data_IF_700453791366
#
_entry.id   IF_700453791366
#
_cell.length_a   1.000
_cell.length_b   1.000
_cell.length_c   1.000
_cell.angle_alpha   90.00
_cell.angle_beta   90.00
_cell.angle_gamma   90.00
#
_symmetry.space_group_name_H-M   'P 1'
#
loop_
_entity.id
_entity.type
_entity.pdbx_description
1 polymer ?
#
# COMPACT_ATOMS: atom_id res chain seq x y z
N UNK A 1 -7.43 50.27 -27.08
CA UNK A 1 -6.29 50.30 -26.51
C UNK A 1 -6.79 48.81 -25.33
N UNK A 2 -7.58 47.37 -25.85
CA UNK A 2 -7.78 46.76 -24.59
C UNK A 2 -7.37 45.26 -25.23
N UNK A 3 -6.86 44.94 -26.58
CA UNK A 3 -6.78 43.38 -27.17
C UNK A 3 -5.35 42.88 -26.62
N UNK A 4 -4.44 43.93 -26.11
CA UNK A 4 -2.87 43.70 -26.02
C UNK A 4 -2.99 42.99 -24.74
N UNK A 5 -4.35 43.12 -23.39
CA UNK A 5 -4.12 43.06 -22.20
C UNK A 5 -4.44 41.54 -21.94
N UNK A 6 -5.11 40.84 -22.86
CA UNK A 6 -5.87 40.08 -22.84
C UNK A 6 -4.88 38.92 -23.72
N UNK A 7 -3.79 39.01 -24.81
CA UNK A 7 -3.29 38.04 -24.99
C UNK A 7 -1.48 37.70 -23.96
N UNK A 8 -1.14 38.99 -23.29
CA UNK A 8 -0.27 38.28 -22.49
C UNK A 8 -1.09 37.47 -20.96
N UNK A 9 -2.17 37.86 -20.96
CA UNK A 9 -2.86 36.77 -19.58
C UNK A 9 -3.14 35.57 -20.13
N UNK A 10 -2.86 35.33 -21.50
CA UNK A 10 -3.15 33.54 -22.03
C UNK A 10 -1.31 33.31 -22.40
N UNK A 11 -0.83 34.12 -22.24
CA UNK A 11 0.75 33.81 -22.56
C UNK A 11 0.98 33.41 -21.21
N UNK A 12 0.97 34.15 -19.99
CA UNK A 12 1.11 34.00 -18.92
C UNK A 12 0.43 32.50 -18.00
N UNK A 13 -0.63 32.36 -18.16
CA UNK A 13 -1.23 31.33 -17.68
C UNK A 13 -0.94 30.55 -18.49
N UNK A 14 -0.05 30.30 -19.60
CA UNK A 14 0.41 28.76 -20.62
C UNK A 14 1.63 28.73 -19.99
N UNK A 15 2.62 29.75 -19.65
CA UNK A 15 3.92 29.67 -19.33
C UNK A 15 3.45 29.19 -17.63
N UNK A 16 2.77 29.39 -17.07
CA UNK A 16 2.74 29.09 -15.88
C UNK A 16 2.13 27.14 -15.81
N UNK A 17 1.61 27.03 -16.42
CA UNK A 17 0.95 25.30 -16.61
C UNK A 17 2.52 24.68 -17.33
N UNK A 18 2.84 25.59 -18.31
CA UNK A 18 4.16 24.82 -18.74
C UNK A 18 5.15 24.39 -17.54
N UNK A 19 5.22 25.65 -17.13
CA UNK A 19 6.05 25.29 -15.40
C UNK A 19 5.67 24.70 -14.40
N UNK A 20 4.60 24.23 -14.05
CA UNK A 20 4.15 23.41 -13.53
C UNK A 20 4.26 21.59 -13.80
N UNK A 21 4.13 21.42 -15.09
CA UNK A 21 4.58 20.36 -15.79
C UNK A 21 6.20 19.94 -16.01
N UNK A 22 6.40 20.92 -16.25
CA UNK A 22 8.14 20.87 -16.13
C UNK A 22 8.41 20.38 -14.60
N UNK A 23 8.18 21.33 -13.89
CA UNK A 23 8.57 20.92 -12.39
C UNK A 23 7.43 19.47 -11.78
N UNK A 24 6.80 19.33 -12.46
CA UNK A 24 5.91 17.99 -11.95
C UNK A 24 7.11 16.40 -13.14
N UNK A 25 7.23 16.86 -14.01
CA UNK A 25 8.14 16.15 -14.96
C UNK A 25 9.60 16.13 -14.07
N UNK A 26 10.42 17.04 -13.13
CA UNK A 26 11.68 17.22 -12.59
C UNK A 26 11.10 16.17 -11.32
N UNK A 27 10.15 16.68 -10.97
CA UNK A 27 9.97 15.72 -9.52
C UNK A 27 9.57 14.22 -9.89
N UNK A 28 9.46 14.17 -11.10
CA UNK A 28 9.19 12.68 -11.58
C UNK A 28 10.49 11.85 -11.80
N UNK A 29 11.49 12.90 -12.19
CA UNK A 29 12.56 12.22 -12.91
C UNK A 29 13.38 11.91 -11.50
N UNK A 30 12.98 12.67 -10.48
CA UNK A 30 13.78 12.58 -9.16
C UNK A 30 13.00 11.36 -8.65
N UNK A 31 12.33 10.73 -8.29
CA UNK A 31 11.36 9.72 -7.93
C UNK A 31 11.87 8.67 -7.36
N UNK A 32 12.78 8.31 -8.41
CA UNK A 32 13.76 6.85 -8.09
C UNK A 32 14.82 6.46 -9.44
N UNK A 33 15.88 7.00 -8.66
CA UNK A 33 17.00 6.38 -9.12
C UNK A 33 17.40 5.16 -8.54
N UNK A 34 16.63 3.82 -8.66
CA UNK A 34 17.40 2.66 -8.10
C UNK A 34 19.30 2.31 -9.03
N UNK A 35 19.42 2.18 -8.68
CA UNK A 35 20.97 1.61 -9.04
C UNK A 35 20.76 0.36 -9.72
N UNK A 36 21.25 -0.15 -10.11
CA UNK A 36 21.71 -1.23 -10.95
C UNK A 36 22.14 -2.39 -10.35
N UNK A 37 22.67 -2.16 -9.10
CA UNK A 37 22.66 -3.56 -8.17
C UNK A 37 21.13 -4.20 -7.37
N UNK A 38 19.97 -2.70 -7.09
CA UNK A 38 19.05 -2.84 -6.80
C UNK A 38 18.12 -3.29 -7.34
N UNK A 39 17.98 -3.13 -8.76
CA UNK A 39 17.28 -3.58 -9.83
C UNK A 39 17.92 -4.94 -10.28
N UNK A 40 19.03 -5.92 -10.09
CA UNK A 40 19.41 -6.81 -10.44
C UNK A 40 19.18 -7.80 -8.83
N UNK A 41 18.72 -7.11 -7.82
CA UNK A 41 17.93 -7.49 -6.60
C UNK A 41 16.85 -7.96 -6.76
N UNK A 42 15.86 -6.96 -6.43
CA UNK A 42 14.45 -7.30 -7.40
C UNK A 42 14.13 -8.08 -8.54
N UNK A 43 14.90 -8.40 -9.56
CA UNK A 43 15.09 -8.90 -10.65
C UNK A 43 15.26 -10.31 -10.35
N UNK A 44 16.18 -10.91 -9.63
CA UNK A 44 16.25 -11.93 -8.84
C UNK A 44 15.18 -12.35 -8.47
N UNK A 45 14.41 -11.67 -7.19
CA UNK A 45 13.77 -11.87 -6.57
C UNK A 45 12.29 -12.53 -7.38
N UNK A 46 12.05 -11.46 -8.05
CA UNK A 46 10.58 -11.26 -8.78
C UNK A 46 10.68 -13.22 -9.69
N UNK A 47 11.75 -13.23 -10.17
CA UNK A 47 12.08 -14.68 -11.46
C UNK A 47 11.67 -15.66 -9.90
N UNK A 48 12.16 -15.75 -8.73
CA UNK A 48 12.82 -16.87 -7.81
C UNK A 48 11.48 -16.70 -7.05
N UNK A 49 10.40 -15.60 -6.45
CA UNK A 49 9.38 -16.24 -5.87
C UNK A 49 8.24 -15.78 -6.70
N UNK A 50 7.98 -14.77 -7.37
CA UNK A 50 6.66 -13.96 -7.87
C UNK A 50 6.34 -14.73 -8.92
N UNK A 51 7.54 -15.47 -9.73
CA UNK A 51 7.63 -16.22 -11.51
C UNK A 51 5.93 -16.74 -11.34
N UNK A 52 5.38 -17.36 -11.00
CA UNK A 52 4.32 -17.91 -11.30
C UNK A 52 3.10 -17.24 -11.17
N UNK A 53 2.82 -16.79 -10.17
CA UNK A 53 1.57 -15.76 -9.49
C UNK A 53 1.85 -14.40 -10.47
N UNK A 54 3.15 -13.34 -11.39
CA UNK A 54 3.23 -12.94 -12.23
C UNK A 54 2.91 -13.44 -13.69
N UNK A 55 3.24 -14.80 -14.10
CA UNK A 55 2.29 -15.23 -14.82
C UNK A 55 1.17 -14.91 -14.99
N UNK A 56 0.44 -15.24 -14.01
CA UNK A 56 -1.09 -15.37 -13.34
C UNK A 56 -1.84 -14.13 -13.85
N UNK A 57 -1.58 -13.18 -13.38
CA UNK A 57 -2.24 -11.51 -13.03
C UNK A 57 -1.21 -11.09 -13.96
N UNK A 58 -0.58 -11.07 -15.20
CA UNK A 58 0.06 -10.80 -16.09
C UNK A 58 0.70 -9.46 -15.77
N UNK A 59 1.48 -9.28 -14.50
CA UNK A 59 2.35 -8.87 -14.32
C UNK A 59 3.83 -8.64 -14.70
N UNK A 60 4.57 -7.69 -15.18
CA UNK A 60 5.69 -7.84 -15.14
C UNK A 60 6.52 -7.08 -14.51
N UNK A 61 8.24 -7.47 -14.56
CA UNK A 61 9.06 -6.77 -13.58
C UNK A 61 8.94 -5.47 -13.76
N UNK A 62 8.66 -4.81 -15.40
CA UNK A 62 8.59 -3.44 -15.14
C UNK A 62 7.19 -2.92 -14.76
N UNK A 63 6.39 -3.45 -14.67
CA UNK A 63 5.06 -3.02 -13.64
C UNK A 63 5.52 -2.89 -12.10
N UNK A 64 5.95 -3.32 -11.92
CA UNK A 64 6.41 -3.44 -10.20
C UNK A 64 7.26 -2.52 -10.01
N UNK A 65 8.37 -2.17 -10.93
CA UNK A 65 9.80 -0.60 -11.11
C UNK A 65 8.63 0.23 -11.30
N UNK A 66 7.47 0.34 -11.89
CA UNK A 66 6.96 1.58 -12.57
C UNK A 66 6.11 1.84 -10.70
N UNK A 67 5.66 0.82 -10.45
CA UNK A 67 4.52 0.13 -9.06
C UNK A 67 5.56 1.50 -7.94
N UNK A 68 6.58 0.69 -7.84
CA UNK A 68 7.68 1.31 -7.07
C UNK A 68 7.85 2.98 -6.92
N UNK A 69 8.46 3.30 -8.34
CA UNK A 69 8.29 4.65 -8.47
C UNK A 69 7.50 5.72 -7.74
N UNK A 70 6.08 5.22 -7.41
CA UNK A 70 4.94 5.81 -7.19
C UNK A 70 4.38 5.75 -5.31
N UNK A 71 4.72 4.29 -5.48
CA UNK A 71 4.51 3.77 -4.03
C UNK A 71 5.70 4.37 -3.07
N UNK A 72 6.68 4.08 -3.17
CA UNK A 72 8.15 4.73 -2.07
C UNK A 72 8.99 5.38 -2.65
N UNK A 73 9.15 6.73 -2.28
CA UNK A 73 10.47 7.05 -2.40
C UNK A 73 11.40 6.51 -1.56
N UNK A 74 12.51 6.62 -2.26
CA UNK A 74 14.21 5.89 -1.56
C UNK A 74 14.34 7.18 -1.19
N UNK A 75 14.41 8.00 -1.75
CA UNK A 75 15.71 9.25 -1.52
C UNK A 75 15.35 9.79 0.11
N UNK A 76 13.96 9.25 0.30
CA UNK A 76 13.76 9.32 1.76
C UNK A 76 14.87 8.87 2.88
N UNK A 77 15.60 7.75 1.79
CA UNK A 77 15.78 7.12 2.89
C UNK A 77 17.70 7.39 2.66
N UNK A 78 18.38 8.06 4.22
CA UNK A 78 19.40 8.61 4.14
C UNK A 78 20.75 8.18 3.88
N UNK A 79 20.86 7.17 3.88
CA UNK A 79 21.92 6.23 3.79
C UNK A 79 21.79 5.07 2.96
N UNK A 80 22.86 4.65 2.23
CA UNK A 80 22.89 3.77 1.58
C UNK A 80 22.73 1.98 2.03
N UNK A 81 23.12 2.05 3.22
CA UNK A 81 22.98 0.90 4.67
C UNK A 81 21.21 0.59 4.56
N UNK A 82 20.21 1.74 4.71
CA UNK A 82 19.08 2.06 4.88
C UNK A 82 18.31 1.50 3.31
N UNK A 83 19.05 2.25 2.15
CA UNK A 83 18.29 1.60 0.94
C UNK A 83 18.23 0.20 0.87
N UNK A 84 19.35 -0.31 1.17
CA UNK A 84 19.96 -1.61 0.96
C UNK A 84 18.86 -2.26 1.93
N UNK A 85 18.34 -2.31 2.56
CA UNK A 85 17.80 -3.11 3.65
C UNK A 85 16.32 -2.51 3.19
N UNK A 86 15.53 -1.49 2.99
CA UNK A 86 14.61 -1.66 2.29
C UNK A 86 14.21 -3.10 0.63
N UNK A 87 15.24 -2.63 0.18
CA UNK A 87 15.27 -3.00 -1.00
C UNK A 87 15.46 -4.74 -1.28
N UNK A 88 16.00 -5.20 -0.14
CA UNK A 88 16.03 -6.59 0.85
C UNK A 88 14.43 -7.21 1.01
N UNK A 89 14.17 -5.99 1.95
CA UNK A 89 12.79 -6.46 2.24
C UNK A 89 11.19 -6.29 1.03
N UNK A 90 12.02 -5.41 0.07
CA UNK A 90 10.93 -5.31 -1.41
C UNK A 90 11.02 -7.06 -1.75
N UNK A 91 12.12 -7.19 -2.05
CA UNK A 91 12.46 -8.68 -2.49
C UNK A 91 11.67 -9.79 -1.81
N UNK A 92 11.78 -9.17 -0.55
CA UNK A 92 11.55 -10.43 0.36
C UNK A 92 9.75 -11.11 0.31
N UNK A 93 9.01 -9.47 -0.09
CA UNK A 93 7.65 -9.19 -0.48
C UNK A 93 7.42 -9.07 -2.08
N UNK A 94 7.80 -9.48 -2.74
CA UNK A 94 7.90 -8.86 -3.88
C UNK A 94 6.78 -9.83 -4.67
N UNK A 95 6.09 -11.19 -4.23
CA UNK A 95 4.82 -11.38 -4.64
C UNK A 95 3.88 -11.41 -4.14
N UNK A 96 3.98 -10.57 -2.91
CA UNK A 96 2.61 -9.72 -2.27
C UNK A 96 2.46 -8.18 -3.06
N UNK A 97 3.54 -7.81 -3.93
CA UNK A 97 3.57 -6.71 -4.72
C UNK A 97 3.03 -7.19 -6.00
N UNK A 98 3.40 -8.02 -6.33
CA UNK A 98 2.38 -8.89 -8.11
C UNK A 98 1.01 -9.04 -7.47
N UNK A 99 0.74 -9.15 -6.55
CA UNK A 99 -1.15 -9.61 -5.75
C UNK A 99 -1.28 -7.73 -5.95
N UNK A 100 -0.48 -6.99 -5.28
CA UNK A 100 -1.30 -5.66 -5.04
C UNK A 100 -1.47 -4.84 -6.42
N UNK A 101 -0.21 -5.53 -7.15
CA UNK A 101 -0.83 -4.39 -8.53
C UNK A 101 -1.99 -5.11 -9.53
N UNK A 102 -2.08 -6.63 -9.34
CA UNK A 102 -3.40 -7.47 -9.94
C UNK A 102 -4.41 -6.39 -9.81
N UNK A 103 -4.31 -6.17 -7.94
CA UNK A 103 -5.29 -5.84 -7.65
C UNK A 103 -6.04 -4.55 -7.76
N UNK A 104 -4.65 -3.19 -8.12
CA UNK A 104 -4.92 -2.11 -8.62
C UNK A 104 -5.77 -2.22 -9.76
N UNK A 105 -5.00 -3.45 -11.01
CA UNK A 105 -5.87 -3.45 -12.31
C UNK A 105 -7.13 -3.83 -12.43
N UNK A 106 -8.00 -3.57 -11.36
CA UNK A 106 -9.24 -4.28 -11.37
C UNK A 106 -9.46 -6.04 -10.99
N UNK A 107 -8.05 -6.94 -11.47
CA UNK A 107 -8.08 -8.56 -11.34
C UNK A 107 -8.81 -9.16 -10.24
N UNK A 108 -9.53 -9.33 -10.54
CA UNK A 108 -11.04 -10.31 -9.17
C UNK A 108 -10.32 -11.34 -8.99
N UNK A 109 -9.44 -12.55 -9.82
CA UNK A 109 -9.11 -13.00 -8.63
C UNK A 109 -7.48 -12.85 -7.94
N UNK A 110 -6.80 -12.17 -8.20
CA UNK A 110 -6.09 -11.35 -7.09
C UNK A 110 -6.47 -11.02 -6.20
N UNK A 111 -7.56 -10.22 -5.93
CA UNK A 111 -8.32 -9.81 -4.79
C UNK A 111 -8.88 -11.15 -3.97
N UNK A 112 -9.12 -12.66 -4.85
CA UNK A 112 -10.29 -13.70 -4.29
C UNK A 112 -8.71 -14.40 -3.47
N UNK A 113 -7.24 -14.64 -4.25
CA UNK A 113 -7.03 -15.49 -3.98
C UNK A 113 -5.20 -14.95 -2.89
N UNK A 114 -5.32 -13.24 -3.45
CA UNK A 114 -4.39 -12.50 -2.43
C UNK A 114 -4.60 -11.99 -0.78
N UNK A 115 -5.95 -11.26 -1.30
CA UNK A 115 -6.55 -10.48 -0.36
C UNK A 115 -7.15 -10.93 0.66
N UNK A 116 -7.98 -11.71 0.10
CA UNK A 116 -9.04 -12.65 0.64
C UNK A 116 -8.86 -13.53 2.17
N UNK A 117 -7.65 -13.91 1.60
CA UNK A 117 -6.68 -14.88 2.60
C UNK A 117 -6.55 -14.52 4.07
N UNK A 118 -5.75 -13.11 3.79
CA UNK A 118 -5.20 -12.20 4.96
C UNK A 118 -6.85 -12.28 6.08
N UNK A 119 -8.31 -12.11 5.13
CA UNK A 119 -9.38 -12.18 6.63
C UNK A 119 -8.95 -12.36 8.00
N UNK A 120 -9.22 -14.12 8.27
CA UNK A 120 -8.60 -14.68 9.34
C UNK A 120 -7.36 -13.91 10.37
N UNK A 121 -6.48 -13.55 9.34
CA UNK A 121 -5.42 -12.71 10.20
C UNK A 121 -6.09 -11.37 10.98
N UNK A 122 -6.51 -11.09 10.12
CA UNK A 122 -7.44 -9.32 10.17
C UNK A 122 -7.95 -9.47 11.05
N UNK A 123 -9.23 -10.61 11.08
CA UNK A 123 -10.12 -10.82 12.39
C UNK A 123 -9.12 -11.24 13.82
N UNK A 124 -8.29 -12.04 13.81
CA UNK A 124 -7.72 -12.25 14.70
C UNK A 124 -6.73 -11.16 15.51
N UNK A 125 -6.24 -10.02 14.24
CA UNK A 125 -6.21 -8.87 15.39
C UNK A 125 -7.12 -7.87 15.88
N UNK A 126 -8.53 -7.84 15.26
CA UNK A 126 -9.42 -7.07 16.20
C UNK A 126 -10.02 -7.65 17.54
N UNK A 127 -9.78 -9.36 17.48
CA UNK A 127 -10.31 -10.11 18.67
C UNK A 127 -9.21 -10.00 19.92
N UNK A 128 -8.22 -8.91 19.18
CA UNK A 128 -7.70 -8.47 20.52
C UNK A 128 -7.85 -7.42 21.49
N UNK A 129 -9.24 -6.73 20.57
CA UNK A 129 -9.72 -5.52 21.14
C UNK A 129 -11.24 -5.53 21.56
N UNK A 130 -11.94 -6.32 20.73
CA UNK A 130 -13.16 -6.22 20.13
C UNK A 130 -13.82 -7.79 20.44
N UNK A 131 -15.21 -8.24 20.71
CA UNK A 131 -15.56 -9.77 20.55
C UNK A 131 -15.34 -10.28 19.19
N UNK A 132 -15.21 -11.58 18.88
CA UNK A 132 -15.71 -12.34 17.85
C UNK A 132 -16.56 -11.53 16.70
N UNK A 133 -17.62 -11.41 17.00
CA UNK A 133 -19.08 -10.77 15.88
C UNK A 133 -18.57 -9.30 15.60
N UNK A 134 -17.89 -8.44 16.67
CA UNK A 134 -17.13 -7.24 15.80
C UNK A 134 -16.14 -7.21 15.40
N UNK A 135 -14.98 -8.08 15.21
CA UNK A 135 -14.30 -8.42 14.87
C UNK A 135 -14.17 -8.86 13.44
N UNK A 136 -15.30 -9.85 13.22
CA UNK A 136 -15.71 -10.60 11.41
C UNK A 136 -16.05 -9.30 11.39
N UNK A 137 -16.87 -8.41 12.19
CA UNK A 137 -17.29 -7.08 10.82
C UNK A 137 -16.95 -6.42 10.33
N UNK A 138 -16.06 -5.75 11.69
CA UNK A 138 -14.43 -4.51 11.32
C UNK A 138 -13.62 -5.01 10.50
N UNK A 139 -13.25 -6.25 10.37
CA UNK A 139 -12.23 -6.86 9.54
C UNK A 139 -12.65 -6.89 8.19
N UNK A 140 -14.31 -7.25 8.11
CA UNK A 140 -14.83 -7.55 6.52
C UNK A 140 -15.11 -5.97 5.60
N UNK A 141 -15.68 -4.73 6.84
CA UNK A 141 -15.87 -3.58 6.33
C UNK A 141 -14.20 -3.34 6.02
N UNK A 142 -13.26 -3.19 6.78
CA UNK A 142 -12.12 -2.57 6.19
C UNK A 142 -11.84 -3.10 5.23
N UNK A 143 -11.70 -4.79 4.79
CA UNK A 143 -11.01 -5.08 3.55
C UNK A 143 -12.20 -4.58 2.30
N UNK A 144 -13.31 -4.62 2.59
CA UNK A 144 -14.21 -3.78 0.97
C UNK A 144 -13.77 -2.35 1.21
N UNK A 145 -13.18 -1.72 2.24
CA UNK A 145 -13.15 -0.21 2.00
C UNK A 145 -11.73 -0.23 1.34
N UNK A 146 -10.92 -0.94 1.81
CA UNK A 146 -9.59 -0.61 1.32
C UNK A 146 -9.79 -0.67 -0.31
N UNK A 147 -10.74 -1.71 -0.64
CA UNK A 147 -10.94 -2.45 -2.22
C UNK A 147 -11.86 -1.07 -2.94
N UNK A 148 -12.67 -0.70 -2.23
CA UNK A 148 -13.41 0.91 -2.72
C UNK A 148 -12.28 1.85 -2.66
N UNK A 149 -11.73 2.55 -1.76
CA UNK A 149 -10.46 3.35 -2.07
C UNK A 149 -9.40 3.03 -3.21
N UNK A 150 -8.84 1.66 -3.56
CA UNK A 150 -8.00 1.21 -4.08
C UNK A 150 -8.49 1.55 -5.63
N UNK A 151 -9.68 1.56 -5.80
CA UNK A 151 -10.70 1.79 -7.62
C UNK A 151 -11.31 3.41 -7.37
N UNK A 152 -11.15 3.49 -5.93
CA UNK A 152 -11.69 5.53 -5.61
C UNK A 152 -10.99 6.39 -6.54
N UNK A 153 -11.10 7.42 -7.01
CA UNK A 153 -10.69 9.30 -6.73
C UNK A 153 -9.05 9.36 -5.87
N UNK A 154 -8.51 9.94 -6.20
CA UNK A 154 -7.49 10.70 -5.01
C UNK A 154 -7.74 12.17 -4.98
N UNK A 155 -8.01 11.64 -3.85
CA UNK A 155 -8.12 12.96 -3.01
C UNK A 155 -9.69 12.84 -1.52
N UNK A 156 -10.32 11.85 -1.72
CA UNK A 156 -11.35 12.26 -1.05
C UNK A 156 -11.67 11.81 0.64
N UNK A 157 -10.40 11.10 1.00
CA UNK A 157 -10.57 10.81 2.21
C UNK A 157 -9.37 10.83 2.50
N UNK A 158 -9.56 11.20 4.02
CA UNK A 158 -8.89 11.21 5.85
C UNK A 158 -9.26 10.32 6.78
N UNK A 159 -9.36 9.24 6.26
CA UNK A 159 -10.01 8.29 7.54
C UNK A 159 -8.92 6.79 7.86
N UNK A 160 -7.62 7.20 7.29
CA UNK A 160 -6.42 6.18 7.98
C UNK A 160 -7.16 5.00 6.78
N UNK A 161 -7.50 4.46 5.66
CA UNK A 161 -7.66 3.43 5.15
C UNK A 161 -6.26 3.80 4.05
N UNK A 162 -5.74 2.31 3.92
CA UNK A 162 -4.94 2.79 2.90
C UNK A 162 -5.08 1.96 1.43
N UNK A 163 -4.98 2.80 1.16
CA UNK A 163 -4.69 2.06 -0.91
C UNK A 163 -3.73 1.26 -1.14
N UNK A 164 -4.14 0.09 -2.42
CA UNK A 164 -2.67 -0.84 -2.60
C UNK A 164 -2.12 0.13 -3.88
N UNK A 165 -2.46 1.18 -4.04
CA UNK A 165 -0.99 1.94 -4.69
C UNK A 165 -0.22 2.33 -3.87
N UNK A 166 -0.08 2.44 -2.28
CA UNK A 166 0.52 3.12 -1.54
C UNK A 166 2.00 1.91 -0.60
N UNK A 167 0.99 0.58 -1.43
CA UNK A 167 1.86 -0.59 -0.77
C UNK A 167 3.05 -0.71 -1.62
N UNK A 168 4.11 -0.36 -0.66
CA UNK A 168 5.90 -0.67 -1.35
C UNK A 168 6.46 -2.19 -1.04
N UNK A 169 5.61 -2.84 -0.19
CA UNK A 169 6.30 -4.22 -0.30
C UNK A 169 7.60 -3.92 0.92
N UNK A 170 7.55 -2.68 1.74
CA UNK A 170 8.76 -2.86 2.82
C UNK A 170 8.45 -3.68 3.98
N UNK A 171 7.02 -4.08 4.36
CA UNK A 171 6.35 -4.91 5.46
C UNK A 171 5.48 -6.02 4.15
N UNK A 172 5.23 -6.85 4.74
CA UNK A 172 4.11 -8.05 4.12
C UNK A 172 2.96 -7.31 4.41
N UNK A 173 1.88 -7.83 3.12
CA UNK A 173 0.31 -7.23 3.36
C UNK A 173 -0.45 -7.05 4.25
N UNK A 174 -0.22 -8.46 4.94
CA UNK A 174 -1.24 -8.52 6.22
C UNK A 174 -0.74 -6.94 7.38
N UNK A 175 0.21 -6.77 7.51
CA UNK A 175 0.84 -6.06 8.46
C UNK A 175 1.01 -4.81 7.62
N UNK A 176 1.08 -4.19 6.66
CA UNK A 176 0.53 -2.98 6.13
C UNK A 176 -0.85 -3.01 6.24
N UNK A 177 -2.05 -4.16 6.37
CA UNK A 177 -3.54 -3.76 6.01
C UNK A 177 -3.79 -3.94 7.44
N UNK A 178 -2.82 -4.33 8.69
CA UNK A 178 -3.23 -4.88 9.63
C UNK A 178 -2.85 -3.72 10.77
N UNK A 179 -1.82 -2.67 10.41
CA UNK A 179 -1.46 -1.66 11.07
C UNK A 179 -2.68 -0.75 11.30
N UNK A 180 -2.85 -0.66 9.96
CA UNK A 180 -4.33 0.75 9.74
C UNK A 180 -5.56 0.52 10.88
N UNK A 181 -5.85 -0.75 10.05
CA UNK A 181 -6.97 -1.99 10.71
C UNK A 181 -7.04 -1.48 11.93
N UNK A 182 -5.67 -2.02 12.74
CA UNK A 182 -5.93 -1.66 14.17
C UNK A 182 -5.94 -0.16 14.91
N UNK A 183 -5.17 0.76 14.25
CA UNK A 183 -5.45 2.27 14.48
C UNK A 183 -6.95 2.44 14.32
N UNK A 184 -7.37 2.45 13.34
CA UNK A 184 -8.79 2.67 13.06
C UNK A 184 -9.74 1.78 14.26
N UNK A 185 -9.84 0.40 14.15
CA UNK A 185 -9.76 0.13 15.57
C UNK A 185 -9.97 1.10 16.96
N UNK A 186 -8.82 1.06 17.43
CA UNK A 186 -8.61 1.75 18.54
C UNK A 186 -8.93 3.14 18.82
N UNK A 187 -9.31 3.96 17.60
CA UNK A 187 -10.21 5.12 17.70
C UNK A 187 -11.37 5.47 17.84
N UNK A 188 -11.94 3.87 17.07
CA UNK A 188 -13.52 3.80 17.59
C UNK A 188 -13.93 3.16 18.99
N UNK A 189 -12.98 2.92 19.54
CA UNK A 189 -13.04 2.59 21.16
C UNK A 189 -12.77 3.46 21.98
N UNK A 190 -12.28 4.31 21.62
CA UNK A 190 -11.53 5.90 22.33
C UNK A 190 -13.24 6.46 22.02
N UNK A 191 -13.28 6.62 21.05
CA UNK A 191 -14.66 7.46 20.75
C UNK A 191 -16.14 6.96 21.17
N UNK A 192 -16.16 5.87 21.52
CA UNK A 192 -16.80 4.76 22.19
C UNK A 192 -17.95 4.47 21.06
N UNK A 193 -17.60 4.41 20.17
CA UNK A 193 -18.14 3.81 18.93
C UNK A 193 -17.69 1.75 18.38
N UNK A 194 -17.09 1.84 19.28
CA UNK A 194 -16.57 0.38 19.60
C UNK A 194 -16.92 -0.23 21.26
N UNK A 195 -17.38 -1.38 21.60
CA UNK A 195 -17.07 -2.11 22.76
C UNK A 195 -16.06 -3.06 23.27
N UNK A 196 -14.88 -2.17 24.06
CA UNK A 196 -14.07 -3.00 24.52
C UNK A 196 -13.50 -4.49 24.75
N UNK A 197 -13.48 -5.55 24.42
CA UNK A 197 -13.66 -6.68 25.02
C UNK A 197 -12.42 -6.92 26.50
N UNK A 198 -13.10 -6.78 27.70
CA UNK A 198 -12.20 -7.58 29.09
C UNK A 198 -11.67 -7.83 28.57
N UNK A 199 -10.26 -8.70 28.45
CA UNK A 199 -9.26 -9.44 28.28
C UNK A 199 -9.59 -10.48 28.97
N UNK A 200 -10.08 -11.67 27.71
CA UNK A 200 -10.62 -13.23 28.56
C UNK A 200 -9.29 -13.87 28.70
N UNK A 201 -9.36 -15.01 29.31
CA UNK A 201 -8.28 -15.65 29.84
C UNK A 201 -7.56 -16.44 28.38
N UNK A 202 -8.55 -16.32 27.11
CA UNK A 202 -8.24 -17.15 26.10
C UNK A 202 -7.57 -16.25 25.16
N UNK A 203 -7.60 -14.78 25.23
CA UNK A 203 -7.14 -13.98 24.04
C UNK A 203 -5.92 -14.11 24.21
N UNK A 204 -5.59 -14.29 25.83
CA UNK A 204 -3.95 -14.74 26.28
C UNK A 204 -3.24 -15.73 25.67
N UNK A 205 -3.87 -16.71 25.34
CA UNK A 205 -3.51 -17.81 24.75
C UNK A 205 -3.30 -17.78 22.50
N UNK A 206 -4.01 -16.73 22.41
CA UNK A 206 -4.12 -16.17 20.90
C UNK A 206 -2.51 -15.18 20.25
N UNK A 207 -2.84 -14.74 21.28
CA UNK A 207 -1.74 -13.65 21.25
C UNK A 207 0.16 -14.46 21.53
N UNK A 208 0.10 -15.23 22.21
CA UNK A 208 0.75 -16.11 22.09
C UNK A 208 1.71 -16.77 20.74
N UNK A 209 0.52 -17.21 20.40
CA UNK A 209 0.55 -18.00 19.24
C UNK A 209 0.81 -17.32 17.90
N UNK A 210 0.78 -15.89 17.77
CA UNK A 210 1.44 -14.78 16.62
C UNK A 210 2.39 -14.58 17.05
N UNK A 211 3.23 -14.69 17.49
CA UNK A 211 4.36 -14.67 18.15
C UNK A 211 5.28 -15.81 17.30
N UNK A 212 5.29 -16.36 16.65
CA UNK A 212 5.53 -17.97 15.92
C UNK A 212 6.03 -17.90 14.70
N UNK A 213 5.28 -17.03 13.77
CA UNK A 213 6.08 -17.03 12.38
C UNK A 213 7.28 -15.92 11.85
N UNK A 214 8.43 -16.53 12.54
CA UNK A 214 9.55 -16.27 11.85
C UNK A 214 9.75 -17.21 10.39
#
# INVERSE_FOLDING_TARGET
>A
MTSSKTIESRRARRAVVELKTAQGFELEASRLRLDEISINELRRAFFREAGQSALRFNVSLDDILDHLRFAFDLSLLRTDALRRVAIERIAQNIEELVIAIACIRGDENAWAEGIEPLRPVLIRMCELRVDEADAILHASRFIMEVRNRTFGRDGEFDDGIPRLQEFAGIQPLRSYLGGPLFAILQDLIKDGMAVATRPSTSARAATRNLRLAD
#
